data_IF_581006051944
#
_entry.id   IF_581006051944
#
_cell.length_a   1.000
_cell.length_b   1.000
_cell.length_c   1.000
_cell.angle_alpha   90.00
_cell.angle_beta   90.00
_cell.angle_gamma   90.00
#
_symmetry.space_group_name_H-M   'P 1'
#
loop_
_entity.id
_entity.type
_entity.pdbx_description
1 polymer ?
#
# COMPACT_ATOMS: atom_id res chain seq x y z
N UNK A 1 15.00 -18.59 -3.96
CA UNK A 1 16.01 -17.36 -4.11
C UNK A 1 15.90 -16.44 -3.49
N UNK A 2 16.38 -15.87 -2.85
CA UNK A 2 17.06 -14.88 -2.31
C UNK A 2 18.07 -14.01 -2.69
N UNK A 3 17.38 -12.57 -3.74
CA UNK A 3 18.16 -11.41 -4.10
C UNK A 3 18.45 -10.61 -3.03
N UNK A 4 19.39 -10.96 -2.54
CA UNK A 4 20.33 -9.42 -2.17
C UNK A 4 21.16 -8.42 -2.52
N UNK A 5 20.09 -7.83 -3.73
CA UNK A 5 20.20 -6.27 -3.89
C UNK A 5 19.00 -4.74 -3.54
N UNK A 6 19.69 -3.95 -3.47
CA UNK A 6 18.53 -2.58 -3.15
C UNK A 6 18.30 -2.51 -4.75
N UNK A 7 18.36 -3.23 -5.73
CA UNK A 7 17.07 -3.26 -6.87
C UNK A 7 16.04 -3.94 -6.31
N UNK A 8 16.06 -5.08 -5.14
CA UNK A 8 14.53 -5.42 -4.80
C UNK A 8 13.73 -4.37 -4.15
N UNK A 9 13.96 -2.89 -3.93
CA UNK A 9 12.99 -1.93 -3.63
C UNK A 9 11.98 -1.26 -4.78
N UNK A 10 12.73 -1.29 -5.70
CA UNK A 10 12.19 -0.85 -7.23
C UNK A 10 11.89 -1.88 -8.23
N UNK A 11 11.73 -2.82 -8.07
CA UNK A 11 11.42 -3.72 -9.06
C UNK A 11 10.40 -4.95 -8.17
N UNK A 12 9.07 -5.34 -8.99
CA UNK A 12 8.36 -6.47 -8.59
C UNK A 12 8.71 -7.48 -9.36
N UNK A 13 8.18 -9.07 -8.65
CA UNK A 13 7.75 -10.04 -8.90
C UNK A 13 7.39 -10.31 -10.54
N UNK A 14 8.63 -10.78 -11.11
CA UNK A 14 7.68 -10.63 -12.66
C UNK A 14 6.65 -12.09 -12.90
N UNK A 15 6.11 -12.54 -13.87
CA UNK A 15 5.87 -13.33 -14.39
C UNK A 15 5.44 -13.09 -15.95
N UNK A 16 5.95 -14.05 -16.75
CA UNK A 16 6.43 -14.24 -18.14
C UNK A 16 5.70 -15.29 -18.49
N UNK A 17 4.22 -15.12 -18.85
CA UNK A 17 3.56 -16.32 -19.30
C UNK A 17 2.82 -16.24 -20.62
N UNK A 18 2.91 -17.40 -21.29
CA UNK A 18 1.59 -16.83 -22.59
C UNK A 18 0.00 -17.08 -21.92
N UNK A 19 -0.04 -18.30 -21.10
CA UNK A 19 -1.56 -18.50 -20.13
C UNK A 19 -1.07 -17.94 -18.80
N UNK A 20 -2.09 -17.34 -18.22
CA UNK A 20 -2.19 -17.62 -16.86
C UNK A 20 -3.71 -17.77 -16.51
N UNK A 21 -3.93 -18.61 -15.34
CA UNK A 21 -5.07 -19.02 -15.00
C UNK A 21 -5.23 -19.09 -13.54
N UNK A 22 -5.80 -18.36 -12.71
CA UNK A 22 -6.00 -18.24 -11.46
C UNK A 22 -7.12 -18.71 -11.12
N UNK A 23 -7.53 -19.58 -10.62
CA UNK A 23 -9.15 -20.44 -10.27
C UNK A 23 -9.56 -19.51 -9.48
N UNK A 24 -10.68 -19.90 -8.85
CA UNK A 24 -11.99 -19.28 -8.22
C UNK A 24 -10.80 -19.92 -6.52
N UNK A 25 -9.71 -20.96 -6.34
CA UNK A 25 -9.69 -21.13 -4.99
C UNK A 25 -7.99 -20.67 -5.20
N UNK A 26 -7.38 -20.41 -6.09
CA UNK A 26 -6.49 -19.72 -6.38
C UNK A 26 -5.62 -18.35 -5.50
N UNK A 27 -4.96 -18.33 -4.53
CA UNK A 27 -4.51 -16.68 -4.05
C UNK A 27 -2.75 -16.73 -4.57
N UNK A 28 -2.66 -15.39 -4.91
CA UNK A 28 -1.25 -15.15 -5.17
C UNK A 28 -1.54 -13.98 -4.17
N UNK A 29 -0.46 -13.98 -2.63
CA UNK A 29 -0.31 -13.47 -1.70
C UNK A 29 1.09 -12.94 -1.65
N UNK A 30 1.37 -11.91 -1.67
CA UNK A 30 2.42 -10.97 -1.90
C UNK A 30 2.61 -9.59 -0.94
N UNK A 31 3.83 -10.38 0.67
CA UNK A 31 4.34 -8.78 1.22
C UNK A 31 5.40 -8.53 0.63
N UNK A 32 5.68 -7.17 0.44
CA UNK A 32 7.03 -6.38 0.68
C UNK A 32 8.07 -7.25 1.29
N UNK A 33 9.13 -7.58 0.98
CA UNK A 33 10.31 -7.70 2.15
C UNK A 33 11.09 -6.77 2.67
N UNK A 34 10.37 -5.92 2.65
CA UNK A 34 11.02 -4.57 3.62
C UNK A 34 10.24 -5.12 5.06
N UNK A 35 11.18 -5.39 5.40
CA UNK A 35 11.20 -5.12 7.05
C UNK A 35 12.61 -3.61 7.77
N UNK A 36 11.72 -2.70 8.04
CA UNK A 36 12.23 -1.69 8.85
C UNK A 36 13.59 -1.93 8.79
N UNK A 37 15.03 -1.71 8.31
CA UNK A 37 16.43 -1.91 8.50
C UNK A 37 16.75 -1.70 9.93
N UNK A 38 15.92 -1.10 10.73
CA UNK A 38 16.33 -0.16 11.75
C UNK A 38 17.24 -1.47 13.09
N UNK A 39 18.46 -1.89 12.72
CA UNK A 39 18.88 -2.62 13.59
C UNK A 39 19.46 -2.61 14.60
N UNK A 40 19.28 -0.86 14.77
CA UNK A 40 20.64 -0.20 16.09
C UNK A 40 19.66 0.56 17.20
N UNK A 41 18.11 0.52 16.80
CA UNK A 41 16.63 0.71 17.93
C UNK A 41 17.12 2.07 19.04
N UNK A 42 18.15 3.21 17.59
CA UNK A 42 18.75 4.42 18.35
C UNK A 42 17.58 5.66 18.49
N UNK A 43 16.58 6.10 19.18
CA UNK A 43 16.06 7.02 19.41
C UNK A 43 16.62 8.69 19.43
N UNK A 44 17.93 8.21 19.76
CA UNK A 44 19.07 9.68 19.62
C UNK A 44 19.68 10.12 17.76
N UNK A 45 19.59 9.39 17.13
CA UNK A 45 20.45 9.47 16.03
C UNK A 45 19.54 9.61 15.14
N UNK A 46 19.57 11.09 14.53
CA UNK A 46 19.08 11.58 12.97
C UNK A 46 18.75 10.81 12.17
N UNK A 47 19.53 9.09 12.27
CA UNK A 47 20.12 8.56 11.24
C UNK A 47 18.92 7.31 10.71
N UNK A 48 17.64 7.55 10.88
CA UNK A 48 16.73 6.82 10.52
C UNK A 48 16.64 6.59 9.31
N UNK A 49 16.36 4.94 8.78
CA UNK A 49 16.16 4.68 7.16
C UNK A 49 14.90 5.11 6.54
N UNK A 50 14.06 5.97 7.66
CA UNK A 50 12.93 6.64 7.23
C UNK A 50 13.84 7.96 6.31
N UNK A 51 14.99 8.39 6.63
CA UNK A 51 15.31 9.73 6.21
C UNK A 51 16.14 9.03 5.04
N UNK A 52 16.46 7.99 4.50
CA UNK A 52 17.07 7.14 3.49
C UNK A 52 15.84 6.88 2.76
N UNK A 53 14.67 7.00 2.73
CA UNK A 53 13.66 6.96 1.53
C UNK A 53 12.32 7.31 2.12
N UNK A 54 12.07 8.69 1.26
CA UNK A 54 11.05 9.52 1.74
C UNK A 54 9.69 8.87 1.54
N UNK A 55 9.49 7.56 1.09
CA UNK A 55 7.99 6.94 0.56
C UNK A 55 7.71 5.89 2.00
N UNK A 56 9.35 5.65 3.19
CA UNK A 56 9.07 5.47 4.48
C UNK A 56 7.90 5.93 5.17
N UNK A 57 7.37 5.58 6.34
CA UNK A 57 7.20 5.53 7.43
C UNK A 57 7.80 6.34 8.29
N UNK A 58 8.01 7.42 9.30
CA UNK A 58 8.80 7.97 10.35
C UNK A 58 8.94 7.63 11.17
N UNK A 59 9.92 7.31 12.33
CA UNK A 59 9.93 6.52 12.83
C UNK A 59 9.46 7.41 14.36
N UNK A 60 8.47 6.72 15.50
CA UNK A 60 7.87 7.52 16.46
C UNK A 60 9.25 7.92 17.57
N UNK A 61 9.09 8.79 18.19
CA UNK A 61 9.86 9.15 19.21
C UNK A 61 9.64 9.93 20.60
N UNK A 62 10.19 10.33 21.82
CA UNK A 62 9.29 10.74 22.67
C UNK A 62 8.19 11.53 22.89
N UNK A 63 7.71 11.95 21.57
CA UNK A 63 6.53 13.38 21.55
C UNK A 63 5.46 12.87 20.26
N UNK A 64 5.76 11.72 19.57
CA UNK A 64 4.87 11.63 18.37
C UNK A 64 5.19 10.11 17.92
N UNK A 65 4.40 9.80 17.59
CA UNK A 65 3.73 8.21 16.92
C UNK A 65 4.21 8.63 15.43
N UNK A 66 4.65 7.24 15.47
CA UNK A 66 5.01 6.52 13.62
C UNK A 66 4.44 7.23 12.58
N UNK A 67 4.49 7.56 11.45
CA UNK A 67 3.83 7.71 10.42
C UNK A 67 3.74 6.70 9.90
N UNK A 68 2.83 6.52 8.60
CA UNK A 68 2.06 4.94 7.83
C UNK A 68 3.25 5.11 6.67
N UNK A 69 3.30 4.41 5.78
CA UNK A 69 4.36 4.39 4.49
C UNK A 69 3.20 4.98 3.84
N UNK A 70 4.28 5.25 2.29
CA UNK A 70 3.69 5.92 1.07
C UNK A 70 3.89 4.84 -0.36
N UNK A 71 3.15 4.72 -1.12
CA UNK A 71 2.90 4.34 -2.46
C UNK A 71 2.08 5.42 -3.12
N UNK A 72 1.28 4.74 -3.55
CA UNK A 72 -0.30 5.79 -4.63
C UNK A 72 -0.04 6.96 -4.18
N UNK A 73 -0.59 7.50 -3.02
CA UNK A 73 -0.37 8.79 -2.29
C UNK A 73 0.63 8.63 -0.88
N UNK A 74 -0.14 9.51 -0.38
CA UNK A 74 1.03 9.65 1.21
C UNK A 74 0.03 9.11 1.69
N UNK A 75 1.03 8.01 2.93
CA UNK A 75 0.64 7.67 4.02
C UNK A 75 0.07 8.99 5.71
N UNK A 76 -0.58 8.57 6.07
CA UNK A 76 -0.74 9.54 7.57
C UNK A 76 0.22 9.51 8.69
N UNK A 77 0.41 10.88 8.98
CA UNK A 77 0.74 10.97 10.26
C UNK A 77 0.57 10.51 10.92
N UNK A 78 1.70 10.16 11.91
CA UNK A 78 0.65 9.78 13.14
C UNK A 78 0.68 10.83 14.07
N UNK A 79 0.14 10.76 15.27
CA UNK A 79 -0.56 11.25 16.57
C UNK A 79 0.86 12.49 17.76
N UNK A 80 0.84 13.41 17.62
CA UNK A 80 1.85 13.51 18.85
C UNK A 80 2.14 15.53 19.02
N UNK A 81 2.47 15.90 20.33
CA UNK A 81 2.53 17.32 20.64
C UNK A 81 3.54 18.16 19.79
N UNK A 82 4.83 17.60 19.21
CA UNK A 82 5.63 17.89 18.25
C UNK A 82 5.14 17.69 16.75
N UNK A 83 5.11 18.74 15.95
CA UNK A 83 4.13 18.40 14.58
C UNK A 83 4.64 17.14 14.07
N UNK A 84 3.33 16.64 13.66
CA UNK A 84 3.02 15.80 12.97
C UNK A 84 4.00 15.69 11.61
N UNK A 85 5.19 14.51 11.69
CA UNK A 85 6.14 14.77 10.33
C UNK A 85 5.21 13.93 9.91
N UNK A 86 4.92 14.23 8.21
CA UNK A 86 4.06 13.82 7.66
C UNK A 86 4.40 12.30 6.68
N UNK A 87 3.46 11.49 6.93
CA UNK A 87 4.04 10.17 6.64
C UNK A 87 4.64 9.81 4.97
N UNK A 88 5.02 9.07 4.38
CA UNK A 88 5.74 8.42 3.60
C UNK A 88 4.95 9.09 2.31
N UNK A 89 6.48 9.63 1.36
CA UNK A 89 5.76 10.00 0.34
C UNK A 89 5.16 8.98 -0.72
N UNK A 90 4.46 9.42 -1.76
CA UNK A 90 3.94 8.96 -3.04
C UNK A 90 5.31 8.53 -3.69
N UNK A 91 4.99 7.62 -4.54
CA UNK A 91 6.29 7.20 -5.66
C UNK A 91 5.84 6.51 -7.23
N UNK A 92 6.25 5.96 -8.00
CA UNK A 92 6.10 5.39 -9.22
C UNK A 92 5.29 5.73 -10.03
N UNK A 93 4.85 5.35 -11.31
CA UNK A 93 4.12 5.75 -12.09
C UNK A 93 2.64 4.67 -12.36
N UNK A 94 1.37 5.41 -12.23
CA UNK A 94 0.35 4.81 -12.40
C UNK A 94 -0.38 3.73 -13.39
N UNK A 95 0.55 4.28 -14.54
CA UNK A 95 0.12 3.79 -15.92
C UNK A 95 1.45 2.56 -15.86
N UNK A 96 2.50 2.34 -15.25
CA UNK A 96 3.37 1.04 -15.00
C UNK A 96 3.75 0.96 -13.93
N UNK A 97 2.85 0.69 -12.63
CA UNK A 97 3.30 0.59 -11.33
C UNK A 97 4.33 -0.03 -11.20
N UNK A 98 5.34 -0.17 -10.28
CA UNK A 98 6.71 -0.99 -9.85
C UNK A 98 6.69 -0.96 -8.24
N UNK A 99 7.09 -2.27 -8.06
CA UNK A 99 7.76 -2.73 -6.71
C UNK A 99 6.52 -2.44 -5.46
N UNK A 100 7.61 -2.47 -4.24
CA UNK A 100 6.23 -2.86 -2.85
C UNK A 100 5.66 -1.49 -2.56
N UNK A 101 5.03 -1.14 -1.32
CA UNK A 101 4.52 0.54 -0.77
C UNK A 101 6.50 0.19 0.23
N UNK A 102 6.03 1.60 0.56
CA UNK A 102 6.65 1.88 1.96
C UNK A 102 6.32 1.04 2.76
N UNK A 103 6.84 0.99 3.88
CA UNK A 103 6.82 0.00 5.35
C UNK A 103 6.24 1.26 6.37
N UNK A 104 5.62 0.90 7.39
CA UNK A 104 5.18 2.14 8.60
C UNK A 104 6.13 2.30 9.39
N UNK A 105 6.62 3.24 9.99
CA UNK A 105 7.34 3.89 10.86
C UNK A 105 7.24 3.14 12.30
N UNK A 106 8.63 2.58 12.68
CA UNK A 106 8.30 1.66 14.07
C UNK A 106 8.09 2.18 15.42
N UNK A 107 7.69 2.11 16.48
CA UNK A 107 8.08 2.19 17.42
C UNK A 107 9.54 2.25 18.19
N UNK A 108 10.01 2.87 18.29
CA UNK A 108 11.93 2.68 18.31
C UNK A 108 11.88 2.48 20.00
N UNK A 109 11.15 3.10 21.17
CA UNK A 109 11.03 3.26 22.37
C UNK A 109 10.59 1.49 22.85
N UNK A 110 9.72 1.13 21.86
CA UNK A 110 9.63 -0.07 22.18
C UNK A 110 9.95 -1.37 21.83
N UNK A 111 10.76 -0.89 20.44
CA UNK A 111 11.57 -1.91 19.92
C UNK A 111 10.08 -2.54 19.10
N UNK A 112 9.47 -1.82 18.54
CA UNK A 112 8.44 -2.39 17.92
C UNK A 112 8.34 -1.95 16.44
N UNK A 113 8.63 -2.40 15.61
CA UNK A 113 8.15 -2.13 13.60
C UNK A 113 7.21 -2.49 13.57
N UNK A 114 6.96 -1.26 12.61
CA UNK A 114 6.00 -0.66 11.95
C UNK A 114 5.27 -1.61 11.07
N UNK A 115 3.95 -1.11 10.32
CA UNK A 115 3.64 -2.33 9.72
C UNK A 115 4.54 -2.55 8.42
N UNK A 116 4.73 -3.91 7.85
CA UNK A 116 5.18 -4.05 6.24
C UNK A 116 4.49 -3.52 5.50
N UNK A 117 5.18 -3.17 4.10
CA UNK A 117 4.55 -2.89 2.78
C UNK A 117 4.13 -3.99 1.95
N UNK A 118 2.97 -3.65 1.02
CA UNK A 118 2.82 -4.11 0.42
C UNK A 118 4.28 -5.19 -1.00
N UNK A 119 3.76 -6.17 -1.87
CA UNK A 119 4.74 -6.36 -2.52
C UNK A 119 4.06 -5.65 -3.84
N UNK A 120 5.30 -5.94 -4.67
CA UNK A 120 5.00 -5.48 -6.30
C UNK A 120 4.79 -6.81 -7.19
N UNK A 121 4.00 -6.55 -7.64
CA UNK A 121 3.87 -7.83 -9.02
C UNK A 121 3.47 -6.96 -10.18
N UNK A 122 4.74 -8.10 -11.51
CA UNK A 122 3.88 -7.47 -12.86
C UNK A 122 4.09 -9.19 -13.72
N UNK A 123 2.90 -8.94 -13.90
CA UNK A 123 2.68 -9.83 -14.99
C UNK A 123 2.63 -9.77 -16.76
N UNK A 124 3.40 -9.93 -17.30
CA UNK A 124 3.14 -10.02 -18.50
C UNK A 124 2.87 -11.32 -19.42
N UNK A 125 1.84 -11.05 -19.98
CA UNK A 125 0.68 -12.10 -20.69
C UNK A 125 0.37 -11.91 -21.73
N UNK A 126 0.72 -12.82 -22.96
CA UNK A 126 1.33 -12.53 -24.14
C UNK A 126 -0.38 -13.18 -24.76
N UNK A 127 -1.57 -14.05 -24.42
CA UNK A 127 -2.50 -14.66 -24.90
C UNK A 127 -3.95 -14.32 -24.30
N UNK A 128 -3.81 -15.30 -22.85
CA UNK A 128 -4.65 -15.22 -21.99
C UNK A 128 -4.51 -15.08 -20.57
N UNK A 129 -5.05 -13.86 -19.25
CA UNK A 129 -4.95 -14.07 -18.50
C UNK A 129 -6.48 -14.11 -17.78
N UNK A 130 -6.60 -15.09 -17.03
CA UNK A 130 -8.06 -15.35 -16.24
C UNK A 130 -7.52 -15.23 -14.90
N UNK A 131 -8.43 -14.28 -14.36
CA UNK A 131 -8.23 -13.90 -12.73
C UNK A 131 -9.84 -14.49 -11.88
N UNK A 132 -10.18 -15.10 -11.53
CA UNK A 132 -11.30 -15.89 -10.46
C UNK A 132 -11.03 -15.86 -9.27
N UNK A 133 -9.20 -16.12 -9.18
CA UNK A 133 -8.78 -16.39 -7.64
C UNK A 133 -8.57 -14.80 -7.35
N UNK A 134 -8.20 -14.73 -5.85
CA UNK A 134 -6.98 -13.94 -5.54
C UNK A 134 -5.54 -13.48 -5.85
N UNK A 135 -5.61 -11.92 -6.27
CA UNK A 135 -4.45 -11.48 -5.94
C UNK A 135 -4.23 -10.35 -4.81
N UNK A 136 -3.17 -10.26 -3.78
CA UNK A 136 -3.66 -9.21 -2.82
C UNK A 136 -1.86 -9.18 -2.26
N UNK A 137 -1.67 -7.75 -2.78
CA UNK A 137 -0.57 -7.05 -2.58
C UNK A 137 -0.93 -5.68 -1.48
N UNK A 138 -1.38 -6.45 -0.44
CA UNK A 138 -1.80 -5.20 0.49
C UNK A 138 -0.69 -4.81 1.63
N UNK A 139 -0.64 -3.99 2.05
CA UNK A 139 0.30 -3.48 3.40
C UNK A 139 0.13 -3.79 4.79
N UNK A 140 0.79 -4.57 5.56
CA UNK A 140 0.54 -4.59 6.85
C UNK A 140 -0.29 -3.44 8.09
N UNK A 141 -0.70 -4.06 8.84
CA UNK A 141 -1.38 -2.93 9.70
C UNK A 141 -0.37 -3.48 11.12
N UNK A 142 0.42 -1.65 11.57
CA UNK A 142 1.01 -1.94 12.84
C UNK A 142 0.35 -2.48 14.05
N UNK A 143 0.66 -3.28 15.12
CA UNK A 143 0.72 -3.71 15.95
C UNK A 143 -0.17 -2.92 16.89
N UNK A 144 -0.84 -3.50 17.79
CA UNK A 144 -1.75 -2.46 18.38
C UNK A 144 -1.33 -1.99 19.52
N UNK A 145 -1.56 -1.01 20.19
CA UNK A 145 -0.89 -0.28 21.55
C UNK A 145 0.75 0.01 21.75
N UNK A 146 1.15 0.01 20.28
CA UNK A 146 2.52 0.84 19.77
C UNK A 146 2.30 2.07 19.44
N UNK A 147 3.23 2.73 19.13
CA UNK A 147 2.98 4.23 18.35
C UNK A 147 3.73 3.82 17.10
N UNK A 148 3.60 2.93 16.55
CA UNK A 148 3.96 2.44 15.32
C UNK A 148 3.17 2.86 13.97
N UNK A 149 3.40 2.97 12.39
CA UNK A 149 2.78 2.77 11.53
C UNK A 149 2.40 1.48 10.58
N UNK A 150 1.35 2.05 10.09
CA UNK A 150 0.85 1.06 8.93
C UNK A 150 1.65 0.98 7.54
N UNK A 151 1.69 -0.30 6.77
CA UNK A 151 2.87 -0.68 5.80
C UNK A 151 1.94 -0.18 4.59
N UNK A 152 2.12 0.75 3.82
CA UNK A 152 1.48 1.07 2.33
C UNK A 152 1.22 -0.50 1.70
N UNK A 153 -0.03 -0.21 1.13
CA UNK A 153 -0.34 -1.68 -0.55
C UNK A 153 1.12 -1.26 -1.58
N UNK A 154 1.23 -2.34 -2.10
CA UNK A 154 1.78 -2.80 -3.38
C UNK A 154 1.58 -2.65 -4.88
N UNK A 155 2.16 -3.06 -5.78
CA UNK A 155 1.49 -2.73 -7.15
C UNK A 155 1.20 -4.15 -7.58
N UNK A 156 0.15 -3.90 -8.77
CA UNK A 156 -0.31 -4.83 -9.46
C UNK A 156 0.01 -4.39 -10.50
N UNK A 157 0.84 -4.82 -11.47
CA UNK A 157 0.93 -4.49 -12.94
C UNK A 157 0.67 -5.33 -13.58
N UNK A 158 -0.23 -5.42 -14.63
CA UNK A 158 -0.70 -6.48 -16.09
C UNK A 158 -0.53 -5.64 -16.70
N UNK A 159 0.74 -6.34 -17.62
CA UNK A 159 1.17 -5.74 -18.92
C UNK A 159 0.52 -7.10 -20.08
N UNK A 160 -0.61 -6.94 -20.46
CA UNK A 160 -0.80 -7.89 -21.64
C UNK A 160 -1.63 -7.36 -22.69
N UNK A 161 -0.88 -6.53 -23.51
CA UNK A 161 -1.06 -5.55 -24.78
C UNK A 161 -1.29 -6.36 -25.48
N UNK A 162 -0.99 -7.84 -26.09
CA UNK A 162 -1.49 -9.03 -26.83
C UNK A 162 -2.34 -10.05 -26.48
N UNK A 163 -3.16 -9.45 -25.26
CA UNK A 163 -3.80 -10.61 -24.37
C UNK A 163 -5.14 -10.09 -24.35
N UNK A 164 -6.09 -10.90 -23.43
CA UNK A 164 -7.09 -11.06 -22.79
C UNK A 164 -7.28 -11.29 -21.78
N UNK A 165 -7.59 -10.17 -21.04
CA UNK A 165 -7.60 -10.27 -19.30
C UNK A 165 -9.17 -10.59 -19.23
N UNK A 166 -9.68 -11.44 -18.33
CA UNK A 166 -11.10 -11.97 -17.88
C UNK A 166 -11.02 -12.34 -16.70
N UNK A 167 -12.01 -12.97 -15.91
CA UNK A 167 -12.33 -13.45 -14.79
C UNK A 167 -13.04 -12.73 -14.08
N UNK A 168 -13.72 -13.24 -12.39
CA UNK A 168 -14.45 -12.58 -11.83
C UNK A 168 -14.10 -12.40 -10.34
N UNK A 169 -12.52 -12.21 -10.23
CA UNK A 169 -11.63 -12.74 -8.95
C UNK A 169 -11.83 -11.53 -8.00
N UNK A 170 -10.83 -11.26 -7.57
CA UNK A 170 -10.15 -9.98 -6.81
C UNK A 170 -8.80 -9.60 -6.37
N UNK A 171 -8.40 -8.93 -7.22
CA UNK A 171 -7.34 -8.07 -6.40
C UNK A 171 -7.09 -6.40 -6.18
N UNK A 172 -6.09 -6.63 -4.99
CA UNK A 172 -6.37 -6.12 -3.51
C UNK A 172 -4.65 -5.55 -3.46
N UNK A 173 -4.85 -4.26 -3.45
CA UNK A 173 -3.41 -3.44 -2.77
C UNK A 173 -3.88 -2.26 -1.70
N UNK A 174 -4.41 -2.94 -0.68
CA UNK A 174 -4.83 -1.72 0.31
C UNK A 174 -3.77 -1.50 1.59
N UNK A 175 -4.02 0.00 2.14
CA UNK A 175 -2.38 0.04 2.25
C UNK A 175 -3.32 -0.18 4.23
N UNK A 176 -2.39 -0.66 5.33
CA UNK A 176 -2.94 -1.25 6.36
C UNK A 176 -2.77 0.04 7.62
N UNK A 177 -3.43 -0.55 8.33
CA UNK A 177 -4.18 0.72 9.67
C UNK A 177 -2.35 1.03 10.62
N UNK A 178 -2.44 2.32 10.93
CA UNK A 178 -1.85 2.36 11.92
C UNK A 178 -2.25 2.05 13.26
N UNK A 179 -1.40 1.86 14.42
CA UNK A 179 -1.67 1.46 15.51
C UNK A 179 -2.57 2.16 16.27
N UNK A 180 -3.36 1.91 17.17
CA UNK A 180 -4.42 2.90 17.74
C UNK A 180 -4.01 2.13 19.24
N UNK A 181 -4.27 3.05 20.18
CA UNK A 181 -4.00 2.34 21.94
C UNK A 181 -5.07 3.17 22.70
N UNK A 182 -5.46 2.51 24.03
CA UNK A 182 -6.54 2.79 24.58
C UNK A 182 -5.84 3.90 25.51
N UNK A 183 -4.36 3.70 26.08
CA UNK A 183 -3.67 4.17 27.06
C UNK A 183 -2.67 5.36 26.59
N UNK A 184 -2.74 5.61 25.47
CA UNK A 184 -1.63 7.36 24.71
C UNK A 184 -3.02 7.73 23.39
N UNK A 185 -2.60 9.07 23.71
CA UNK A 185 -3.39 9.68 22.55
C UNK A 185 -2.20 10.09 21.58
N UNK A 186 -1.08 8.75 21.54
CA UNK A 186 -0.30 8.77 20.02
C UNK A 186 -0.68 7.61 19.47
N UNK A 187 -1.31 8.21 18.49
CA UNK A 187 -1.58 6.88 17.00
C UNK A 187 -1.20 6.86 16.22
N UNK A 188 -0.30 6.15 15.37
CA UNK A 188 0.45 5.42 14.54
C UNK A 188 -0.57 5.97 13.23
N UNK A 189 0.52 6.39 12.40
CA UNK A 189 0.03 7.14 11.07
C UNK A 189 -0.15 5.56 10.08
N UNK A 190 -1.78 5.27 9.51
CA UNK A 190 -2.12 4.74 8.36
C UNK A 190 -1.17 4.55 7.33
N UNK A 191 -0.97 3.34 6.62
CA UNK A 191 -0.24 3.28 5.28
C UNK A 191 -1.09 3.76 4.01
N UNK A 192 -0.64 4.18 2.65
CA UNK A 192 -1.14 4.76 1.23
C UNK A 192 -1.61 3.40 1.17
N UNK A 193 -2.31 3.37 0.28
CA UNK A 193 -3.22 2.47 -1.32
C UNK A 193 -1.65 2.15 -1.64
N UNK A 194 -2.03 0.75 -2.97
CA UNK A 194 -1.24 0.26 -3.35
C UNK A 194 -1.78 0.75 -5.23
N UNK A 195 -1.31 0.73 -6.08
CA UNK A 195 -1.63 0.82 -7.51
C UNK A 195 -2.07 -0.19 -8.09
N UNK A 196 -2.89 -0.31 -8.97
CA UNK A 196 -3.49 -1.69 -9.95
C UNK A 196 -3.44 -1.12 -11.19
N UNK A 197 -2.64 -1.41 -12.18
CA UNK A 197 -2.88 -1.28 -13.69
C UNK A 197 -2.93 -2.78 -14.57
N UNK A 198 -4.42 -2.33 -15.24
CA UNK A 198 -4.47 -3.45 -15.95
C UNK A 198 -4.49 -2.40 -17.22
N UNK A 199 -3.28 -3.47 -18.25
CA UNK A 199 -3.16 -2.47 -19.97
C UNK A 199 -3.58 -3.99 -20.28
N UNK A 200 -4.87 -4.18 -21.56
CA UNK A 200 -5.14 -5.31 -22.29
C UNK A 200 -5.28 -5.10 -23.59
N UNK A 201 -5.27 -5.86 -24.40
CA UNK A 201 -6.11 -5.74 -25.66
C UNK A 201 -7.21 -6.51 -25.54
N UNK A 202 -7.95 -6.90 -25.19
CA UNK A 202 -9.32 -7.24 -24.43
C UNK A 202 -9.44 -7.12 -23.04
N UNK A 203 -10.27 -6.40 -22.89
CA UNK A 203 -10.59 -6.41 -20.88
C UNK A 203 -12.21 -6.76 -20.54
N UNK A 204 -12.41 -7.90 -20.32
CA UNK A 204 -13.46 -8.08 -19.82
C UNK A 204 -13.64 -8.70 -18.53
N UNK A 205 -12.67 -8.69 -17.63
CA UNK A 205 -12.74 -8.80 -16.28
C UNK A 205 -13.76 -7.58 -15.54
N UNK A 206 -14.46 -8.76 -15.13
CA UNK A 206 -16.03 -8.06 -13.89
C UNK A 206 -15.72 -8.76 -12.47
N UNK A 207 -14.72 -8.73 -12.11
CA UNK A 207 -13.99 -9.25 -10.69
C UNK A 207 -13.67 -7.83 -9.80
N UNK A 208 -13.15 -8.00 -8.98
CA UNK A 208 -13.14 -6.29 -8.06
C UNK A 208 -11.95 -5.96 -7.93
N UNK A 209 -11.30 -4.84 -8.02
CA UNK A 209 -10.59 -4.18 -7.68
C UNK A 209 -10.25 -3.29 -6.38
N UNK A 210 -9.50 -3.43 -5.62
CA UNK A 210 -9.14 -2.70 -4.77
C UNK A 210 -8.07 -2.09 -4.36
N UNK A 211 -7.76 -0.94 -3.87
CA UNK A 211 -6.89 -0.06 -3.29
C UNK A 211 -7.24 1.48 -2.34
N UNK A 212 -7.32 0.73 -1.36
CA UNK A 212 -7.95 1.90 -0.14
C UNK A 212 -6.74 1.70 0.81
N UNK A 213 -6.21 3.32 1.17
CA UNK A 213 -5.41 3.40 2.13
C UNK A 213 -6.40 2.66 3.46
N UNK A 214 -4.92 2.68 4.26
CA UNK A 214 -5.25 2.55 5.81
C UNK A 214 -6.23 3.56 6.57
N UNK A 215 -6.42 2.78 8.03
CA UNK A 215 -7.23 4.26 8.88
C UNK A 215 -5.94 4.31 9.87
N UNK A 216 -6.47 5.19 10.57
CA UNK A 216 -6.07 5.64 12.19
C UNK A 216 -6.99 6.66 12.46
N UNK A 217 -6.74 6.57 13.81
CA UNK A 217 -7.38 7.64 14.61
C UNK A 217 -6.51 9.15 15.39
N UNK A 218 -7.12 10.26 15.04
CA UNK A 218 -6.36 11.50 15.51
C UNK A 218 -7.00 12.35 16.02
N UNK A 219 -6.61 13.35 16.69
CA UNK A 219 -7.47 14.45 17.37
C UNK A 219 -8.28 14.82 15.79
N UNK A 220 -9.39 16.02 15.99
CA UNK A 220 -10.60 16.69 15.20
C UNK A 220 -9.64 17.78 14.76
N UNK A 221 -9.82 17.73 13.24
CA UNK A 221 -9.11 19.19 12.83
C UNK A 221 -10.01 20.59 13.27
N UNK A 222 -8.90 21.30 13.91
CA UNK A 222 -8.60 22.71 14.40
C UNK A 222 -8.63 22.52 16.09
N UNK A 223 -8.25 20.94 16.42
CA UNK A 223 -7.68 21.70 17.71
C UNK A 223 -5.72 21.31 17.63
N UNK A 224 -5.16 22.41 18.43
CA UNK A 224 -3.48 22.34 18.15
C UNK A 224 -3.15 20.54 18.49
N UNK A 225 -2.39 20.25 17.94
CA UNK A 225 -1.92 18.58 18.15
C UNK A 225 -1.18 18.26 19.28
N UNK A 226 -1.17 19.71 20.00
CA UNK A 226 -1.03 20.00 21.33
C UNK A 226 -2.05 20.18 22.26
N UNK A 227 -3.15 19.84 23.02
CA UNK A 227 -3.79 19.68 23.70
C UNK A 227 -3.32 19.58 24.74
N UNK A 228 -3.27 20.56 26.33
CA UNK A 228 -3.21 20.55 27.47
C UNK A 228 -4.64 19.90 27.70
N UNK A 229 -4.28 19.16 29.29
CA UNK A 229 -5.48 18.56 29.69
C UNK A 229 -6.80 19.25 29.50
N UNK A 230 -6.17 21.01 30.49
CA UNK A 230 -7.45 21.89 30.20
C UNK A 230 -8.34 22.40 28.92
N UNK A 231 -7.33 22.60 27.76
CA UNK A 231 -7.65 23.31 26.48
C UNK A 231 -8.81 21.56 26.07
N UNK A 232 -8.50 20.54 26.59
CA UNK A 232 -9.45 19.54 25.88
C UNK A 232 -10.71 19.47 26.73
N UNK A 233 -10.71 19.69 27.97
CA UNK A 233 -11.68 20.27 28.95
C UNK A 233 -12.55 21.46 28.45
N UNK A 234 -11.81 22.30 27.72
CA UNK A 234 -12.53 23.66 27.58
C UNK A 234 -13.94 23.53 26.40
N UNK A 235 -12.89 22.48 25.70
CA UNK A 235 -13.63 22.36 24.46
C UNK A 235 -14.66 21.19 24.21
N UNK A 236 -14.73 19.97 24.86
CA UNK A 236 -15.31 19.24 25.70
C UNK A 236 -16.82 20.29 25.90
N UNK A 237 -16.15 20.80 26.75
CA UNK A 237 -17.14 21.71 27.85
C UNK A 237 -18.55 22.69 26.55
N UNK A 238 -17.96 22.92 25.49
CA UNK A 238 -18.28 23.67 24.41
C UNK A 238 -19.21 23.13 23.35
N UNK A 239 -19.17 21.82 23.54
CA UNK A 239 -19.56 20.78 22.87
C UNK A 239 -20.87 19.79 23.07
N UNK A 240 -21.04 20.04 24.74
CA UNK A 240 -22.53 19.29 25.31
C UNK A 240 -22.03 18.00 25.08
N UNK A 241 -20.77 17.58 25.11
CA UNK A 241 -20.57 16.04 25.08
C UNK A 241 -20.84 15.53 26.91
N UNK A 242 -21.24 14.67 27.01
CA UNK A 242 -21.77 14.10 28.46
C UNK A 242 -20.35 13.59 29.16
N UNK A 243 -19.85 14.07 30.22
CA UNK A 243 -18.97 13.36 31.35
C UNK A 243 -19.48 12.18 31.90
N UNK A 244 -18.63 11.32 31.22
CA UNK A 244 -18.70 9.80 31.82
C UNK A 244 -17.33 9.09 32.36
N UNK A 245 -17.35 9.46 33.93
CA UNK A 245 -16.61 8.57 34.35
C UNK A 245 -15.00 10.07 35.48
N UNK A 246 -15.09 9.23 36.40
CA UNK A 246 -13.83 9.78 37.18
C UNK A 246 -12.61 9.97 36.33
N UNK A 247 -12.11 9.09 35.16
CA UNK A 247 -11.01 9.53 34.53
C UNK A 247 -10.84 9.90 32.96
N UNK A 248 -12.59 10.48 33.08
CA UNK A 248 -13.14 11.36 31.89
C UNK A 248 -12.42 11.68 31.21
N UNK A 249 -12.26 10.57 29.24
CA UNK A 249 -12.00 11.55 28.10
C UNK A 249 -12.99 10.03 27.02
N UNK A 250 -13.61 11.04 26.71
CA UNK A 250 -14.54 9.96 25.75
C UNK A 250 -14.10 10.78 25.01
N UNK A 251 -12.95 10.21 23.93
CA UNK A 251 -11.95 10.16 22.59
C UNK A 251 -12.75 11.37 21.84
N UNK A 252 -12.40 12.44 21.68
CA UNK A 252 -12.61 13.08 20.14
C UNK A 252 -11.70 12.73 19.33
N UNK A 253 -12.38 11.72 18.68
CA UNK A 253 -11.37 11.15 17.79
C UNK A 253 -11.71 11.01 16.78
N UNK A 254 -10.83 11.55 15.45
CA UNK A 254 -11.66 11.37 14.55
C UNK A 254 -11.12 10.05 13.49
N UNK A 255 -11.56 9.08 12.71
CA UNK A 255 -10.85 8.69 11.90
C UNK A 255 -10.23 9.07 10.53
N UNK A 256 -9.12 9.11 10.60
CA UNK A 256 -8.37 8.96 9.66
C UNK A 256 -8.18 7.88 8.45
N UNK A 257 -8.17 8.66 7.29
CA UNK A 257 -8.22 7.28 6.35
C UNK A 257 -6.78 8.35 5.62
N UNK A 258 -5.72 7.28 5.33
CA UNK A 258 -4.65 7.10 4.19
C UNK A 258 -4.98 7.91 2.90
N UNK A 259 -4.36 8.00 1.87
CA UNK A 259 -4.47 8.18 0.49
C UNK A 259 -4.97 7.13 -0.25
N UNK A 260 -6.26 6.84 -0.91
CA UNK A 260 -6.89 5.99 -2.06
C UNK A 260 -5.09 5.99 -2.78
N UNK A 261 -5.47 4.80 -3.33
CA UNK A 261 -4.91 4.13 -4.51
C UNK A 261 -5.23 4.70 -5.28
N UNK A 262 -4.67 3.79 -6.89
CA UNK A 262 -5.05 4.09 -8.25
C UNK A 262 -5.21 2.87 -9.04
N UNK A 263 -6.83 2.61 -9.55
CA UNK A 263 -6.81 1.93 -10.52
C UNK A 263 -7.06 1.80 -12.14
N UNK A 264 -5.97 1.57 -12.56
CA UNK A 264 -6.32 2.29 -14.15
C UNK A 264 -6.17 1.14 -14.85
N UNK A 265 -7.16 0.88 -16.38
CA UNK A 265 -7.63 0.29 -16.72
C UNK A 265 -7.23 0.83 -18.16
N UNK A 266 -6.78 0.04 -18.77
CA UNK A 266 -5.91 0.95 -21.05
C UNK A 266 -6.26 0.01 -21.31
N UNK A 267 -6.98 0.26 -22.55
CA UNK A 267 -6.91 -0.65 -24.25
C UNK A 267 -6.16 -0.15 -25.26
N UNK A 268 -5.43 -1.52 -25.61
CA UNK A 268 -4.49 -0.95 -26.73
C UNK A 268 -5.02 -0.70 -27.98
N UNK A 269 -4.88 0.75 -28.55
CA UNK A 269 -6.00 0.95 -29.87
C UNK A 269 -4.44 1.35 -30.99
N UNK A 270 -4.38 0.56 -32.20
CA UNK A 270 -3.95 1.69 -33.69
C UNK A 270 -4.71 1.99 -34.34
N UNK A 271 -4.49 3.55 -34.19
CA UNK A 271 -4.57 4.06 -35.26
C UNK A 271 -3.42 4.34 -36.58
N UNK A 272 -3.67 4.20 -37.40
CA UNK A 272 -3.17 4.81 -39.08
C UNK A 272 -3.73 5.98 -39.11
N UNK A 273 -2.99 6.95 -39.75
CA UNK A 273 -3.46 8.69 -39.80
C UNK A 273 -4.34 8.29 -40.84
N UNK A 274 -5.64 9.33 -40.06
CA UNK A 274 -6.79 8.92 -40.83
C UNK A 274 -8.00 7.87 -40.84
N UNK A 275 -7.70 6.88 -40.32
CA UNK A 275 -8.41 6.13 -39.38
C UNK A 275 -9.35 5.84 -38.25
N UNK A 276 -10.64 5.78 -37.84
CA UNK A 276 -11.24 5.18 -36.97
C UNK A 276 -10.17 4.09 -35.85
N UNK A 277 -9.89 4.57 -34.58
CA UNK A 277 -9.28 3.26 -33.88
C UNK A 277 -9.44 2.17 -33.60
N UNK A 278 -8.64 1.44 -34.50
CA UNK A 278 -9.52 -0.25 -34.45
C UNK A 278 -8.89 -0.57 -33.04
N UNK A 279 -8.83 -1.11 -32.27
CA UNK A 279 -8.24 -2.37 -31.68
C UNK A 279 -7.09 -3.24 -31.84
N UNK A 280 -6.10 -3.00 -31.65
CA UNK A 280 -4.85 -3.19 -31.94
C UNK A 280 -3.94 -5.12 -32.08
N UNK A 281 -5.42 -5.93 -31.94
CA UNK A 281 -4.85 -7.04 -31.29
C UNK A 281 -4.51 -7.92 -32.73
N UNK A 282 -3.27 -7.72 -32.55
CA UNK A 282 -2.61 -8.48 -34.09
C UNK A 282 -2.27 -10.24 -32.94
N UNK A 283 -2.77 -11.08 -32.82
CA UNK A 283 -2.21 -12.29 -32.36
C UNK A 283 -1.35 -12.96 -33.03
N UNK A 284 -0.16 -12.33 -32.94
CA UNK A 284 0.96 -13.17 -33.73
C UNK A 284 1.14 -14.36 -33.57
N UNK A 285 0.00 -15.87 -33.61
CA UNK A 285 1.15 -17.15 -33.55
C UNK A 285 1.98 -17.28 -34.67
N UNK A 286 3.08 -17.44 -33.23
CA UNK A 286 4.18 -17.71 -34.38
C UNK A 286 4.09 -19.17 -33.94
N UNK A 287 3.74 -20.18 -34.67
CA UNK A 287 3.90 -22.16 -35.03
C UNK A 287 5.27 -21.81 -34.99
N UNK A 288 5.70 -22.18 -33.56
CA UNK A 288 7.41 -22.81 -33.46
C UNK A 288 6.99 -24.31 -33.92
N UNK A 289 8.37 -24.34 -34.81
CA UNK A 289 8.02 -25.62 -35.21
C UNK A 289 8.38 -27.08 -34.06
N UNK A 290 7.31 -28.06 -34.04
CA UNK A 290 7.21 -29.08 -33.05
C UNK A 290 8.53 -29.77 -33.46
N UNK A 291 9.61 -29.30 -32.73
CA UNK A 291 10.92 -30.83 -32.78
C UNK A 291 10.37 -31.63 -31.78
N UNK A 292 9.68 -32.73 -31.67
CA UNK A 292 9.72 -33.80 -30.63
C UNK A 292 10.97 -34.25 -30.35
N UNK A 293 11.71 -34.40 -29.45
CA UNK A 293 12.17 -34.87 -28.56
C UNK A 293 11.77 -36.13 -28.04
N UNK A 294 12.20 -36.78 -28.49
CA UNK A 294 12.31 -38.11 -27.86
C UNK A 294 13.24 -39.05 -27.27
N UNK A 295 12.65 -38.87 -26.07
CA UNK A 295 13.93 -39.56 -24.83
C UNK A 295 14.06 -41.08 -24.91
N UNK A 296 15.54 -41.43 -25.30
CA UNK A 296 16.35 -42.28 -25.61
C UNK A 296 16.74 -42.79 -24.14
#
# INVERSE_FOLDING_TARGET
VQSSSVGGLLLSNEFIARNITLSATSSINAAGVIVNPELTWDITSNNTLAAQFDYYGIHASTNHAAAGGGHAGRGSAGGGLDIAVGGGASRGDPAAPYGPGGPGGADLALEILGGAAGAGLYFNVSERFVIDGIIDVSGVSASLSSSAGGGAGGSIFIDSSLAEVSGSGRMVANGGNGSVSSDSALHGGAGSAGFVSIKACTDVFSGTVEARGGLTVGLPSGLPESVSTNVFQEYSFINNLNLLGSTGYLAMQSVIAASSGTVLRSAVFTSAANTPATAACSTYYAQLPSTRYELQ
#
